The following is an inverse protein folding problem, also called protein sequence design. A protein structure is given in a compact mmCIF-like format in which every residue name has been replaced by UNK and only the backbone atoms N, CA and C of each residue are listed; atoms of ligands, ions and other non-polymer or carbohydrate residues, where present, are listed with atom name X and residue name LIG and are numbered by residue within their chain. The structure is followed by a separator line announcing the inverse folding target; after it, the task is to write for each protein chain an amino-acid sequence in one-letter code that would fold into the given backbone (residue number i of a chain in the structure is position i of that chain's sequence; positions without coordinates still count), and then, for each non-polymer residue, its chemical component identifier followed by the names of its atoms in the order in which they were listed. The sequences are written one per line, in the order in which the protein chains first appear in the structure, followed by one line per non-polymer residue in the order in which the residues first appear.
data_IF_314383967999
#
_entry.id   IF_314383967999
#
_cell.length_a   1.000
_cell.length_b   1.000
_cell.length_c   1.000
_cell.angle_alpha   90.00
_cell.angle_beta   90.00
_cell.angle_gamma   90.00
#
_symmetry.space_group_name_H-M   'P 1'
#
loop_
_entity.id
_entity.type
_entity.pdbx_description
1 polymer ?
#
# COMPACT_ATOMS: atom_id res chain seq x y z
N UNK A 1 9.25 -72.26 -18.92
CA UNK A 1 9.63 -70.56 -19.04
C UNK A 1 8.24 -69.74 -18.27
N UNK A 2 9.11 -69.01 -17.31
CA UNK A 2 7.98 -68.54 -17.13
C UNK A 2 7.84 -67.34 -16.86
N UNK A 3 6.96 -66.32 -17.63
CA UNK A 3 7.15 -64.84 -18.00
C UNK A 3 6.94 -63.95 -16.70
N UNK A 4 7.77 -63.42 -16.39
CA UNK A 4 7.65 -62.40 -14.96
C UNK A 4 7.19 -61.11 -15.61
N UNK A 5 5.65 -60.95 -15.31
CA UNK A 5 5.28 -59.64 -15.33
C UNK A 5 6.12 -58.61 -14.37
N UNK A 6 6.94 -57.67 -15.40
CA UNK A 6 7.25 -56.12 -14.42
C UNK A 6 6.16 -55.41 -14.32
N UNK A 7 5.63 -55.60 -12.84
CA UNK A 7 4.71 -54.26 -12.32
C UNK A 7 4.98 -52.89 -12.68
N UNK A 8 5.12 -52.03 -13.19
CA UNK A 8 5.41 -50.92 -13.20
C UNK A 8 4.42 -50.13 -12.77
N UNK A 9 5.32 -49.79 -11.10
CA UNK A 9 4.60 -48.76 -10.08
C UNK A 9 4.62 -47.36 -10.70
N UNK A 10 3.70 -46.80 -11.57
CA UNK A 10 3.62 -45.08 -11.71
C UNK A 10 4.00 -44.17 -10.17
N UNK A 11 4.57 -43.75 -9.56
CA UNK A 11 4.48 -42.67 -8.45
C UNK A 11 4.19 -41.73 -9.42
N UNK A 12 3.26 -40.83 -9.12
CA UNK A 12 3.12 -39.61 -9.72
C UNK A 12 3.51 -38.78 -8.44
N UNK A 13 4.87 -37.62 -8.36
CA UNK A 13 4.72 -36.64 -7.45
C UNK A 13 4.42 -35.39 -8.33
N UNK A 14 3.12 -34.77 -7.27
CA UNK A 14 2.53 -33.44 -8.25
C UNK A 14 3.74 -32.70 -7.37
N UNK A 15 4.35 -31.65 -8.29
CA UNK A 15 4.41 -30.54 -8.40
C UNK A 15 3.63 -29.23 -8.06
N UNK A 16 4.34 -28.64 -6.92
CA UNK A 16 3.57 -27.59 -6.27
C UNK A 16 4.11 -26.46 -7.25
N UNK A 17 2.91 -25.46 -7.39
CA UNK A 17 3.27 -24.30 -8.25
C UNK A 17 3.65 -23.48 -6.93
N UNK A 18 5.04 -22.39 -7.64
CA UNK A 18 5.51 -21.75 -7.46
C UNK A 18 4.15 -20.10 -7.14
N UNK A 19 4.24 -20.09 -5.63
CA UNK A 19 3.36 -18.98 -5.20
C UNK A 19 4.00 -17.68 -5.12
N UNK A 20 3.68 -16.44 -4.83
CA UNK A 20 3.58 -15.49 -4.88
C UNK A 20 3.31 -14.87 -3.12
N UNK A 21 3.83 -13.84 -2.33
CA UNK A 21 3.68 -13.32 -1.87
C UNK A 21 3.38 -11.76 -1.43
N UNK A 22 2.98 -11.12 -1.33
CA UNK A 22 3.17 -9.64 -1.94
C UNK A 22 2.96 -8.81 -0.03
N UNK A 23 3.95 -7.68 0.20
CA UNK A 23 3.34 -7.09 1.46
C UNK A 23 3.80 -5.75 1.24
N UNK A 24 2.46 -4.91 1.52
CA UNK A 24 1.96 -3.51 1.71
C UNK A 24 2.78 -3.16 2.85
N UNK A 25 3.63 -1.67 2.67
CA UNK A 25 3.94 -1.20 3.86
C UNK A 25 3.30 0.38 3.69
N UNK A 26 2.74 1.05 4.46
CA UNK A 26 2.74 2.82 4.57
C UNK A 26 3.38 3.47 5.80
N UNK A 27 3.77 4.11 4.81
CA UNK A 27 4.71 5.46 6.01
C UNK A 27 3.72 6.32 6.02
N UNK A 28 4.44 7.82 6.94
CA UNK A 28 3.74 8.95 6.95
C UNK A 28 4.46 9.82 7.88
N UNK A 29 4.40 11.12 7.90
CA UNK A 29 5.30 11.81 8.67
C UNK A 29 4.35 11.88 9.86
N UNK A 30 5.00 11.86 10.86
CA UNK A 30 4.49 11.72 12.65
C UNK A 30 5.20 13.08 13.00
N UNK A 31 4.39 13.95 13.86
CA UNK A 31 4.68 14.60 14.83
C UNK A 31 5.60 14.12 15.77
N UNK A 32 6.85 14.21 15.88
CA UNK A 32 7.90 13.74 16.78
C UNK A 32 8.46 15.08 18.21
N UNK A 33 8.40 16.18 17.76
CA UNK A 33 8.58 17.38 18.96
C UNK A 33 8.48 18.66 18.10
N UNK A 34 8.77 19.40 19.16
CA UNK A 34 8.54 20.97 18.79
C UNK A 34 9.77 21.83 19.23
N UNK A 35 10.40 22.55 18.38
CA UNK A 35 11.51 23.81 19.72
C UNK A 35 10.18 25.36 19.46
N UNK A 36 10.53 25.10 20.55
CA UNK A 36 9.88 26.77 21.41
C UNK A 36 10.92 27.45 21.65
N UNK A 37 10.88 29.01 20.55
CA UNK A 37 11.96 30.00 20.21
C UNK A 37 11.08 31.31 20.99
N UNK A 38 11.84 32.53 21.30
CA UNK A 38 10.77 33.44 20.94
C UNK A 38 10.64 33.80 19.59
N UNK A 39 10.98 33.71 18.82
CA UNK A 39 10.68 34.00 17.94
C UNK A 39 9.34 32.97 16.41
N UNK A 40 8.78 32.09 18.00
CA UNK A 40 7.63 31.02 17.49
C UNK A 40 8.29 29.58 17.57
N UNK A 41 7.27 28.43 17.34
CA UNK A 41 7.48 27.19 17.29
C UNK A 41 7.81 26.31 16.04
N UNK A 42 8.63 25.66 15.66
CA UNK A 42 9.22 24.26 14.71
C UNK A 42 8.60 23.35 14.90
N UNK A 43 7.93 23.15 14.16
CA UNK A 43 7.85 21.10 14.41
C UNK A 43 8.30 20.10 13.64
N UNK A 44 8.59 19.35 14.50
CA UNK A 44 9.86 18.32 13.68
C UNK A 44 8.94 17.21 13.49
N UNK A 45 8.72 16.62 12.08
CA UNK A 45 9.01 15.05 12.03
C UNK A 45 9.43 14.14 11.63
N UNK A 46 9.10 13.05 11.38
CA UNK A 46 9.95 11.93 11.19
C UNK A 46 8.77 11.13 10.58
N UNK A 47 9.38 10.21 9.13
CA UNK A 47 8.86 8.85 8.86
C UNK A 47 8.81 7.97 9.55
N UNK A 48 7.40 7.45 9.91
CA UNK A 48 7.28 6.32 10.34
C UNK A 48 6.20 5.73 9.84
N UNK A 49 6.14 4.02 9.91
CA UNK A 49 4.89 2.95 9.76
C UNK A 49 3.54 3.71 10.03
N UNK A 50 2.89 3.32 9.42
CA UNK A 50 1.30 3.35 9.70
C UNK A 50 0.27 2.43 9.85
N UNK A 51 -0.54 1.78 10.49
CA UNK A 51 -1.31 1.65 11.06
C UNK A 51 -2.85 1.93 10.11
N UNK A 52 -3.88 1.44 9.91
CA UNK A 52 -4.82 1.35 9.23
C UNK A 52 -5.02 2.05 8.07
N UNK A 53 -4.20 1.84 7.20
CA UNK A 53 -4.40 2.02 5.09
C UNK A 53 -4.95 1.17 5.18
N UNK A 54 -5.84 1.23 4.04
CA UNK A 54 -6.74 -0.09 3.43
C UNK A 54 -6.31 0.36 1.45
N UNK A 55 -6.16 -0.97 1.51
CA UNK A 55 -6.00 -1.25 0.16
C UNK A 55 -6.71 -2.03 -0.92
N UNK A 56 -6.99 -1.96 -1.77
CA UNK A 56 -7.46 -3.14 -2.93
C UNK A 56 -6.09 -3.43 -3.88
N UNK A 57 -6.41 -5.15 -4.06
CA UNK A 57 -5.35 -5.61 -5.09
C UNK A 57 -5.98 -5.76 -6.29
N UNK A 58 -6.30 -5.90 -7.49
CA UNK A 58 -6.04 -5.88 -8.73
C UNK A 58 -5.12 -6.41 -9.91
N UNK A 59 -5.68 -7.26 -10.43
CA UNK A 59 -5.07 -8.08 -11.80
C UNK A 59 -4.36 -7.42 -12.46
N UNK A 60 -2.95 -7.11 -12.57
CA UNK A 60 -2.60 -5.73 -13.72
C UNK A 60 -2.10 -6.49 -15.06
N UNK A 61 -2.36 -7.94 -15.37
CA UNK A 61 -2.48 -7.73 -16.34
C UNK A 61 -3.21 -9.28 -16.38
N UNK A 62 -3.64 -10.17 -17.18
CA UNK A 62 -3.94 -11.69 -17.50
C UNK A 62 -2.79 -12.56 -16.39
N UNK A 63 -3.75 -13.15 -15.49
CA UNK A 63 -2.83 -13.85 -14.80
C UNK A 63 -3.22 -15.24 -14.65
N UNK A 64 -2.60 -16.21 -15.18
CA UNK A 64 -2.50 -17.69 -15.34
C UNK A 64 -1.73 -18.69 -14.40
N UNK A 65 -2.42 -19.97 -13.92
CA UNK A 65 -1.48 -21.22 -13.33
C UNK A 65 -0.47 -21.00 -14.32
N UNK A 66 0.59 -21.69 -13.95
CA UNK A 66 1.89 -22.51 -14.03
C UNK A 66 1.34 -23.54 -15.44
N UNK A 67 0.33 -23.83 -15.36
CA UNK A 67 -0.54 -25.05 -16.54
C UNK A 67 -1.06 -24.10 -17.81
N UNK A 68 -1.11 -22.96 -17.53
CA UNK A 68 -2.16 -22.11 -18.76
C UNK A 68 -3.67 -21.96 -18.11
N UNK A 69 -4.16 -22.03 -17.35
CA UNK A 69 -5.25 -21.79 -17.07
C UNK A 69 -4.92 -20.40 -16.51
N UNK A 70 -6.35 -19.32 -16.88
CA UNK A 70 -6.27 -18.41 -16.46
C UNK A 70 -7.50 -18.25 -15.43
N UNK A 71 -6.64 -17.56 -13.93
CA UNK A 71 -7.67 -17.03 -13.19
C UNK A 71 -8.11 -15.55 -12.83
N UNK A 72 -7.55 -14.95 -13.34
CA UNK A 72 -7.96 -13.78 -13.23
C UNK A 72 -7.70 -13.28 -14.94
N UNK A 73 -8.71 -12.30 -15.12
CA UNK A 73 -8.28 -11.51 -16.17
C UNK A 73 -7.51 -9.60 -15.45
N UNK A 74 -6.70 -9.30 -16.70
CA UNK A 74 -6.97 -7.78 -16.40
C UNK A 74 -7.79 -7.14 -15.89
N UNK A 75 -7.27 -6.44 -14.55
CA UNK A 75 -8.32 -5.60 -14.07
C UNK A 75 -9.10 -6.47 -13.23
N UNK A 76 -9.62 -7.26 -12.85
CA UNK A 76 -9.89 -8.31 -11.63
C UNK A 76 -9.91 -7.41 -10.42
N UNK A 77 -10.41 -8.13 -9.88
CA UNK A 77 -10.45 -7.42 -8.10
C UNK A 77 -9.91 -9.00 -7.58
N UNK A 78 -8.49 -8.86 -7.08
CA UNK A 78 -8.29 -9.66 -6.84
C UNK A 78 -8.19 -10.46 -4.63
N UNK A 79 -7.82 -9.16 -4.48
CA UNK A 79 -8.56 -8.64 -2.68
C UNK A 79 -8.80 -7.02 -2.61
N UNK A 80 -9.84 -7.28 -1.79
CA UNK A 80 -10.37 -5.82 -1.06
C UNK A 80 -9.65 -5.91 0.05
N UNK A 81 -9.57 -4.99 0.70
CA UNK A 81 -9.80 -4.00 2.13
C UNK A 81 -8.81 -5.16 3.07
N UNK A 82 -7.01 -4.80 2.25
CA UNK A 82 -6.52 -5.17 3.08
C UNK A 82 -5.82 -4.17 4.26
N UNK A 83 -6.17 -3.95 5.49
CA UNK A 83 -5.49 -2.92 6.02
C UNK A 83 -4.16 -3.32 6.44
N UNK A 84 -3.45 -2.11 6.82
CA UNK A 84 -2.32 -2.35 7.38
C UNK A 84 -2.28 -2.37 9.21
N UNK A 85 -1.29 -3.09 9.45
CA UNK A 85 -1.34 -3.41 11.07
C UNK A 85 -0.75 -2.71 12.01
N UNK A 86 -0.44 -2.42 13.39
CA UNK A 86 0.48 -1.79 14.12
C UNK A 86 1.81 -1.73 13.60
N UNK A 87 2.65 -2.94 12.60
CA UNK A 87 3.55 -2.19 12.52
C UNK A 87 3.46 -1.70 10.77
N UNK A 88 2.57 -1.66 10.29
CA UNK A 88 2.72 -0.51 9.06
C UNK A 88 2.59 -1.55 7.96
N UNK A 89 1.57 -2.79 8.22
CA UNK A 89 2.33 -4.09 6.87
C UNK A 89 1.20 -4.67 6.72
N UNK A 90 0.88 -4.79 5.75
CA UNK A 90 -0.43 -5.79 5.11
C UNK A 90 0.22 -6.77 4.50
N UNK A 91 0.11 -8.21 4.43
CA UNK A 91 0.64 -9.54 4.05
C UNK A 91 -0.58 -10.26 3.33
N UNK A 92 -0.30 -9.78 1.28
CA UNK A 92 -1.22 -10.93 1.29
C UNK A 92 -0.40 -12.19 0.34
N UNK A 93 -0.82 -13.09 1.02
CA UNK A 93 0.08 -15.07 0.50
C UNK A 93 -0.99 -15.56 -0.67
N UNK A 94 -0.67 -16.80 -1.47
CA UNK A 94 -0.68 -17.29 -2.12
C UNK A 94 -0.93 -16.68 -3.45
N UNK A 95 -0.65 -15.74 -4.00
CA UNK A 95 -0.84 -15.40 -5.44
C UNK A 95 -0.05 -16.02 -6.32
N UNK A 96 -0.86 -16.21 -7.34
CA UNK A 96 -0.18 -16.65 -8.52
C UNK A 96 0.61 -15.61 -8.85
N UNK A 97 1.67 -16.38 -10.31
CA UNK A 97 2.73 -15.44 -10.43
C UNK A 97 2.08 -14.57 -11.42
N UNK A 98 3.17 -13.14 -12.02
CA UNK A 98 1.76 -12.26 -12.08
C UNK A 98 2.22 -10.57 -11.81
N UNK A 99 1.32 -9.45 -12.58
CA UNK A 99 1.16 -8.33 -12.14
C UNK A 99 0.29 -8.26 -11.73
N UNK A 100 -0.01 -7.26 -10.73
CA UNK A 100 -0.83 -6.84 -9.91
C UNK A 100 -0.72 -5.07 -9.55
N UNK A 101 -1.64 -4.13 -9.26
CA UNK A 101 -1.87 -3.47 -9.31
C UNK A 101 -2.49 -2.95 -7.73
N UNK A 102 -1.64 -2.41 -6.59
CA UNK A 102 -2.45 -2.48 -5.63
C UNK A 102 -2.47 -0.48 -5.38
N UNK A 103 -4.00 -0.16 -4.59
CA UNK A 103 -4.47 1.31 -4.78
C UNK A 103 -4.58 1.28 -3.01
N UNK A 104 -4.39 2.15 -2.75
CA UNK A 104 -4.72 2.59 -1.86
C UNK A 104 -6.05 3.67 -2.01
N UNK A 105 -7.14 2.77 -0.90
CA UNK A 105 -8.73 2.86 -0.83
C UNK A 105 -9.04 4.05 -0.09
N UNK A 106 -8.37 3.51 1.28
CA UNK A 106 -7.77 4.68 2.34
C UNK A 106 -6.77 4.68 3.20
N UNK A 107 -6.87 6.24 2.89
CA UNK A 107 -5.51 6.57 4.08
C UNK A 107 -5.59 6.28 5.42
N UNK A 108 -4.69 6.39 6.26
CA UNK A 108 -4.68 6.36 7.79
C UNK A 108 -5.11 7.95 7.87
N UNK A 109 -5.55 7.89 9.42
CA UNK A 109 -6.54 9.08 10.03
C UNK A 109 -5.11 9.93 9.87
N UNK A 110 -5.17 11.23 9.50
CA UNK A 110 -4.50 12.50 9.80
C UNK A 110 -3.67 12.34 8.65
N UNK A 111 -4.04 11.95 7.39
CA UNK A 111 -2.95 11.35 5.95
C UNK A 111 -4.23 11.73 4.94
N UNK A 112 -3.67 12.63 4.10
CA UNK A 112 -4.34 12.51 2.71
C UNK A 112 -3.95 11.68 2.00
N UNK A 113 -4.95 11.01 1.13
CA UNK A 113 -5.09 10.19 -0.07
C UNK A 113 -5.08 10.75 -0.62
N UNK A 114 -3.68 10.30 -1.82
CA UNK A 114 -3.74 10.94 -2.86
C UNK A 114 -4.44 10.14 -4.38
N UNK A 115 -4.58 8.90 -3.48
CA UNK A 115 -5.29 7.62 -4.73
C UNK A 115 -4.17 7.24 -5.13
N UNK A 116 -2.67 6.61 -5.34
CA UNK A 116 -1.38 6.58 -5.31
C UNK A 116 -2.29 4.86 -5.79
N UNK A 117 -1.85 4.40 -6.57
CA UNK A 117 -1.74 3.34 -7.34
C UNK A 117 0.04 2.63 -7.74
N UNK A 118 0.09 1.47 -7.26
CA UNK A 118 1.53 1.07 -7.63
C UNK A 118 1.32 -0.89 -8.14
N UNK A 119 2.32 -0.72 -9.27
CA UNK A 119 2.29 -1.82 -9.98
C UNK A 119 3.44 -2.97 -9.64
N UNK A 120 3.10 -4.02 -8.88
CA UNK A 120 4.15 -4.70 -8.59
C UNK A 120 4.17 -6.58 -9.32
N UNK A 121 5.33 -7.01 -9.48
CA UNK A 121 5.36 -7.97 -10.41
C UNK A 121 5.88 -9.10 -9.58
N UNK A 122 5.52 -10.59 -9.42
CA UNK A 122 5.67 -11.60 -8.96
C UNK A 122 6.18 -12.63 -10.15
N UNK A 123 7.58 -12.57 -10.42
CA UNK A 123 8.26 -13.55 -11.46
C UNK A 123 8.96 -14.68 -10.81
N UNK A 124 8.48 -16.00 -11.70
CA UNK A 124 9.25 -17.00 -11.49
C UNK A 124 10.88 -16.96 -10.68
N UNK A 125 11.26 -17.60 -9.83
CA UNK A 125 12.51 -17.10 -9.33
C UNK A 125 13.32 -18.56 -9.21
N UNK A 126 12.91 -19.75 -10.24
CA UNK A 126 13.67 -21.16 -10.38
C UNK A 126 12.99 -22.09 -9.61
N UNK A 127 13.65 -23.05 -9.85
CA UNK A 127 12.86 -24.58 -8.97
C UNK A 127 13.16 -24.93 -8.07
N UNK A 128 14.12 -23.85 -7.19
CA UNK A 128 14.58 -24.15 -5.70
C UNK A 128 13.51 -23.47 -5.12
N UNK A 129 12.72 -22.50 -5.51
CA UNK A 129 12.39 -21.21 -4.89
C UNK A 129 10.51 -21.60 -4.91
N UNK A 130 9.70 -22.21 -3.44
CA UNK A 130 8.47 -22.71 -3.05
C UNK A 130 7.88 -21.17 -3.63
N UNK A 131 8.11 -20.45 -2.80
CA UNK A 131 7.66 -18.61 -3.18
C UNK A 131 8.21 -17.52 -2.78
N UNK A 132 7.81 -16.85 -3.52
CA UNK A 132 8.55 -15.54 -4.08
C UNK A 132 7.96 -14.28 -3.59
N UNK A 133 8.42 -13.59 -2.93
CA UNK A 133 8.54 -12.29 -2.45
C UNK A 133 8.14 -10.58 -2.80
N UNK A 134 7.76 -10.26 -2.68
CA UNK A 134 7.65 -8.81 -3.00
C UNK A 134 7.17 -7.73 -2.39
N UNK A 135 7.31 -6.81 -2.10
CA UNK A 135 6.85 -5.48 -1.02
C UNK A 135 7.01 -4.19 -2.03
N UNK A 136 5.90 -3.38 -1.62
CA UNK A 136 5.80 -2.15 -1.64
C UNK A 136 5.46 -1.45 -0.49
N UNK A 137 5.79 0.29 -0.92
CA UNK A 137 5.96 1.09 0.15
C UNK A 137 4.63 2.29 -0.30
N UNK A 138 3.85 2.60 0.26
CA UNK A 138 3.04 3.52 0.14
C UNK A 138 3.43 4.73 0.88
N UNK A 139 3.55 6.43 0.91
CA UNK A 139 3.96 7.56 1.51
C UNK A 139 2.93 8.47 1.61
N UNK A 140 2.29 8.99 2.45
CA UNK A 140 1.35 9.62 2.45
C UNK A 140 1.99 11.10 2.92
N UNK A 141 1.41 11.82 2.33
CA UNK A 141 1.75 13.59 3.26
C UNK A 141 0.52 14.03 4.66
N UNK A 142 0.92 14.60 5.28
CA UNK A 142 -0.01 14.59 6.81
C UNK A 142 -1.00 15.69 5.99
N UNK A 143 -2.48 15.46 6.28
CA UNK A 143 -3.51 16.59 6.20
C UNK A 143 -3.08 17.66 6.82
N UNK A 144 -2.86 19.14 5.92
CA UNK A 144 -2.54 19.95 6.61
C UNK A 144 -3.97 21.34 6.56
N UNK A 145 -3.10 22.24 7.78
CA UNK A 145 -4.46 22.78 7.68
C UNK A 145 -4.11 24.36 7.51
N UNK A 146 -4.01 24.96 6.28
CA UNK A 146 -4.02 26.65 6.19
C UNK A 146 -5.34 27.76 7.08
N UNK A 147 -4.89 27.99 8.32
CA UNK A 147 -5.84 29.06 8.74
C UNK A 147 -5.42 30.24 8.04
N UNK A 148 -6.25 31.31 7.46
CA UNK A 148 -6.16 32.43 6.99
C UNK A 148 -7.05 33.24 7.86
N UNK A 149 -6.31 34.41 9.08
CA UNK A 149 -6.74 35.19 9.73
C UNK A 149 -7.10 36.36 9.42
N UNK A 150 -8.09 36.80 8.86
CA UNK A 150 -8.88 37.94 8.28
C UNK A 150 -8.83 39.33 9.45
N UNK A 151 -8.36 40.48 9.21
CA UNK A 151 -8.80 41.11 10.34
C UNK A 151 -9.89 41.85 9.03
N UNK A 152 -10.91 42.07 9.88
CA UNK A 152 -11.86 43.23 9.13
C UNK A 152 -11.87 44.34 9.08
N UNK A 153 -11.30 45.38 8.20
CA UNK A 153 -11.05 46.85 8.43
C UNK A 153 -12.29 47.33 8.60
N UNK A 154 -12.35 47.99 10.11
CA UNK A 154 -13.50 48.89 10.41
C UNK A 154 -13.10 50.32 10.59
N UNK A 155 -13.19 50.47 9.25
CA UNK A 155 -13.34 52.13 9.05
C UNK A 155 -14.22 52.95 10.25
N UNK A 156 -13.32 53.24 11.37
CA UNK A 156 -13.78 54.00 12.23
C UNK A 156 -13.65 55.54 11.31
N UNK A 157 -14.56 56.08 11.13
CA UNK A 157 -14.91 57.72 10.37
C UNK A 157 -14.47 58.48 11.99
N UNK A 158 -13.32 58.85 12.62
CA UNK A 158 -13.12 59.48 13.28
C UNK A 158 -13.74 60.84 12.41
N UNK A 159 -14.72 61.13 12.74
CA UNK A 159 -14.81 62.59 12.45
C UNK A 159 -14.44 63.65 13.16
N UNK A 160 -12.99 64.47 12.09
CA UNK A 160 -12.38 65.52 13.25
C UNK A 160 -13.62 66.45 14.33
N UNK A 161 -13.69 66.23 15.25
CA UNK A 161 -14.35 67.40 15.93
C UNK A 161 -13.90 68.42 15.74
N UNK A 162 -14.30 69.27 15.25
CA UNK A 162 -14.33 71.07 14.72
C UNK A 162 -14.62 71.00 16.50
N UNK A 163 -13.35 71.30 17.09
CA UNK A 163 -13.46 72.47 18.51
C UNK A 163 -13.75 73.83 17.97
N UNK A 164 -15.06 74.13 18.38
CA UNK A 164 -15.12 75.68 18.48
C UNK A 164 -14.50 76.24 19.33
#
# INVERSE_FOLDING_TARGET
MKLEVSKTTTVTVPDEEQMGQLTVYKEGEVLVGADVTENGTTFKYEKRRQSGAVYDVYAGADIKTAYGTKVYSKGDLVKENLTTDTNGATVLKNLYLGTYIVKEKQAPTGFYNAGEEKTVTLSYAGQNVNVVFTETTFTNDRQKVEVMVTKPVSYTHLRAHETR
#
